data_IF_030279902821
#
_entry.id   IF_030279902821
#
_cell.length_a   1.000
_cell.length_b   1.000
_cell.length_c   1.000
_cell.angle_alpha   90.00
_cell.angle_beta   90.00
_cell.angle_gamma   90.00
#
_symmetry.space_group_name_H-M   'P 1'
#
loop_
_entity.id
_entity.type
_entity.pdbx_description
1 polymer ?
#
# COMPACT_ATOMS: atom_id res chain seq x y z
N UNK A 1 -2.92 3.77 30.44
CA UNK A 1 -2.40 3.82 29.06
C UNK A 1 -3.23 2.16 28.84
N UNK A 2 -3.65 1.62 28.02
CA UNK A 2 -4.03 0.93 27.53
C UNK A 2 -3.44 0.02 26.09
N UNK A 3 -2.19 -0.49 26.16
CA UNK A 3 -1.88 -0.64 24.92
C UNK A 3 -2.31 -1.93 24.53
N UNK A 4 -2.56 -2.45 23.14
CA UNK A 4 -3.07 -3.38 22.59
C UNK A 4 -2.14 -4.21 21.99
N UNK A 5 -1.53 -5.46 22.84
CA UNK A 5 -0.62 -6.22 22.95
C UNK A 5 -1.12 -6.88 21.63
N UNK A 6 -2.12 -7.17 20.96
CA UNK A 6 -2.27 -8.10 19.96
C UNK A 6 -1.73 -7.23 18.77
N UNK A 7 -2.16 -6.07 18.38
CA UNK A 7 -1.18 -5.13 17.18
C UNK A 7 -0.17 -5.17 17.20
N UNK A 8 0.33 -4.81 18.24
CA UNK A 8 2.02 -4.32 18.74
C UNK A 8 2.67 -6.08 18.45
N UNK A 9 1.72 -7.47 18.83
CA UNK A 9 3.23 -8.61 18.89
C UNK A 9 2.34 -8.62 16.95
N UNK A 10 1.73 -8.48 16.63
CA UNK A 10 1.34 -8.30 15.13
C UNK A 10 2.30 -7.65 14.44
N UNK A 11 2.72 -6.77 14.75
CA UNK A 11 3.74 -5.40 14.03
C UNK A 11 5.17 -6.09 14.40
N UNK A 12 5.49 -6.90 15.18
CA UNK A 12 6.41 -7.63 15.99
C UNK A 12 7.08 -8.89 15.02
N UNK A 13 5.41 -9.67 15.09
CA UNK A 13 5.72 -10.73 13.89
C UNK A 13 5.73 -10.37 12.32
N UNK A 14 5.53 -9.21 12.13
CA UNK A 14 5.37 -9.06 10.40
C UNK A 14 6.54 -8.77 9.98
N UNK A 15 7.39 -7.63 10.87
CA UNK A 15 8.57 -7.46 10.21
C UNK A 15 9.71 -8.30 10.60
N UNK A 16 9.23 -9.23 11.91
CA UNK A 16 10.40 -10.27 11.73
C UNK A 16 10.02 -11.59 11.10
N UNK A 17 9.22 -11.31 10.73
CA UNK A 17 8.64 -12.75 9.55
C UNK A 17 9.57 -12.09 8.20
N UNK A 18 8.93 -11.13 7.55
CA UNK A 18 9.81 -9.89 6.71
C UNK A 18 11.56 -10.40 7.06
N UNK A 19 11.83 -9.86 7.76
CA UNK A 19 13.26 -9.70 7.72
C UNK A 19 14.04 -11.68 7.71
N UNK A 20 13.05 -12.33 8.20
CA UNK A 20 13.60 -13.43 8.45
C UNK A 20 13.42 -14.64 7.33
N UNK A 21 12.45 -14.34 6.27
CA UNK A 21 12.63 -14.69 5.29
C UNK A 21 13.48 -13.94 4.35
N UNK A 22 13.52 -12.58 4.10
CA UNK A 22 14.63 -11.91 3.30
C UNK A 22 16.41 -12.33 3.81
N UNK A 23 16.47 -12.58 4.96
CA UNK A 23 17.89 -13.13 5.42
C UNK A 23 18.52 -14.58 5.29
N UNK A 24 16.78 -15.51 5.83
CA UNK A 24 17.59 -16.62 6.05
C UNK A 24 17.09 -17.63 5.21
N UNK A 25 15.30 -17.67 5.06
CA UNK A 25 15.06 -18.30 3.93
C UNK A 25 15.15 -18.11 2.11
N UNK A 26 15.55 -16.78 1.78
CA UNK A 26 15.79 -16.51 0.82
C UNK A 26 17.13 -17.40 0.51
N UNK A 27 18.27 -17.56 0.58
CA UNK A 27 19.35 -18.55 0.25
C UNK A 27 18.74 -20.06 0.46
N UNK A 28 17.94 -20.50 1.06
CA UNK A 28 17.87 -22.07 0.89
C UNK A 28 16.54 -22.12 -0.27
N UNK A 29 15.27 -21.31 -0.02
CA UNK A 29 14.31 -21.50 -0.37
C UNK A 29 13.32 -19.77 -0.98
N UNK A 30 14.06 -19.29 -1.92
CA UNK A 30 13.89 -18.34 -2.66
C UNK A 30 12.29 -17.98 -2.81
N UNK A 31 11.35 -19.19 -3.74
CA UNK A 31 10.49 -19.24 -3.70
C UNK A 31 9.26 -18.79 -2.33
N UNK A 32 9.61 -19.73 -1.87
CA UNK A 32 8.82 -19.56 -0.37
C UNK A 32 8.96 -18.10 0.42
N UNK A 33 10.37 -18.32 0.35
CA UNK A 33 10.93 -16.71 0.94
C UNK A 33 9.84 -15.31 0.11
N UNK A 34 9.99 -15.38 -0.97
CA UNK A 34 9.19 -14.50 -1.42
C UNK A 34 7.61 -14.31 -1.19
N UNK A 35 6.96 -15.66 -1.78
CA UNK A 35 5.56 -15.58 -0.86
C UNK A 35 5.57 -15.20 1.04
N UNK A 36 6.17 -15.58 1.24
CA UNK A 36 6.20 -14.95 2.97
C UNK A 36 6.80 -13.25 2.93
N UNK A 37 7.41 -13.08 2.34
CA UNK A 37 7.60 -11.71 2.16
C UNK A 37 6.55 -10.68 1.46
N UNK A 38 5.89 -10.88 0.37
CA UNK A 38 4.42 -10.90 -0.29
C UNK A 38 2.89 -10.87 0.66
N UNK A 39 3.23 -12.24 1.80
CA UNK A 39 2.32 -11.93 2.67
C UNK A 39 2.41 -10.87 3.87
N UNK A 40 3.77 -10.75 4.77
CA UNK A 40 3.73 -9.79 5.28
C UNK A 40 3.87 -8.48 4.96
N UNK A 41 4.31 -8.44 3.51
CA UNK A 41 3.89 -6.70 2.68
C UNK A 41 2.17 -6.67 2.81
N UNK A 42 1.50 -7.31 2.59
CA UNK A 42 -0.10 -7.06 2.95
C UNK A 42 -0.59 -6.95 4.01
N UNK A 43 0.01 -8.18 5.07
CA UNK A 43 0.02 -7.89 6.44
C UNK A 43 0.23 -6.71 7.05
N UNK A 44 1.32 -5.77 6.56
CA UNK A 44 2.13 -4.33 7.22
C UNK A 44 1.02 -3.48 6.56
N UNK A 45 -0.12 -3.45 5.47
CA UNK A 45 -0.81 -2.70 4.65
C UNK A 45 -2.13 -3.03 5.46
N UNK A 46 -2.48 -4.23 6.01
CA UNK A 46 -3.74 -4.11 7.32
C UNK A 46 -3.13 -3.70 8.71
N UNK A 47 -2.14 -3.69 9.26
CA UNK A 47 -1.45 -2.58 10.73
C UNK A 47 -1.28 -1.33 10.49
N UNK A 48 -0.68 -0.73 9.05
CA UNK A 48 -1.05 0.24 8.47
C UNK A 48 -2.29 1.07 8.62
N UNK A 49 -3.23 0.47 8.29
CA UNK A 49 -4.13 0.63 8.36
C UNK A 49 -5.21 0.79 9.66
N UNK A 50 -5.08 -0.36 10.85
CA UNK A 50 -5.20 -0.71 12.02
C UNK A 50 -4.34 1.32 13.21
N UNK A 51 -3.46 1.39 12.12
CA UNK A 51 -2.09 2.40 13.28
C UNK A 51 -2.75 3.85 12.64
N UNK A 52 -3.72 3.83 11.22
CA UNK A 52 -3.99 5.42 11.16
C UNK A 52 -5.03 5.80 12.17
N UNK A 53 -6.10 4.69 12.59
CA UNK A 53 -7.54 4.63 13.07
C UNK A 53 -6.56 5.10 15.07
N UNK A 54 -5.49 4.73 15.63
CA UNK A 54 -5.59 4.94 16.29
C UNK A 54 -5.01 3.94 17.69
N UNK A 55 -4.25 2.74 16.63
CA UNK A 55 -3.94 1.53 17.33
C UNK A 55 -2.47 1.46 17.29
N UNK A 56 -1.45 0.72 17.96
CA UNK A 56 -1.84 0.06 18.82
C UNK A 56 -1.90 1.04 20.66
N UNK A 57 -1.88 2.63 20.36
CA UNK A 57 -1.36 3.39 21.06
C UNK A 57 -2.33 4.50 21.36
N UNK A 58 -2.73 5.77 22.47
CA UNK A 58 -2.96 6.91 22.05
C UNK A 58 -2.48 7.99 21.14
N UNK A 59 -0.78 7.44 21.43
CA UNK A 59 0.20 8.38 20.58
C UNK A 59 0.03 8.19 19.08
N UNK A 60 -0.45 9.22 18.22
CA UNK A 60 -0.65 8.91 16.61
C UNK A 60 1.01 9.21 16.11
N UNK A 61 1.93 9.66 16.75
CA UNK A 61 2.95 9.47 16.19
C UNK A 61 4.02 8.22 16.72
N UNK A 62 3.43 7.64 17.74
CA UNK A 62 4.14 5.87 17.84
C UNK A 62 3.70 5.21 17.34
N UNK A 63 2.17 5.20 16.95
CA UNK A 63 1.50 4.49 16.14
C UNK A 63 2.20 4.67 14.89
N UNK A 64 2.39 5.45 13.78
CA UNK A 64 2.49 5.74 12.89
C UNK A 64 4.35 5.47 12.68
N UNK A 65 5.23 5.28 13.49
CA UNK A 65 6.77 5.02 14.28
C UNK A 65 6.78 3.49 13.78
N UNK A 66 5.58 3.23 14.62
CA UNK A 66 5.48 1.55 14.08
C UNK A 66 5.52 1.29 12.76
N UNK A 67 4.95 1.58 11.92
CA UNK A 67 3.77 1.08 10.49
C UNK A 67 5.02 1.94 9.40
N UNK A 68 5.78 2.88 9.75
CA UNK A 68 6.72 3.88 9.03
C UNK A 68 7.71 3.19 7.86
N UNK A 69 8.28 1.88 8.14
CA UNK A 69 8.95 1.03 7.21
C UNK A 69 7.80 0.45 6.23
N UNK A 70 8.15 0.83 4.91
CA UNK A 70 6.98 0.30 4.12
C UNK A 70 7.28 -0.74 3.11
N UNK A 71 7.12 -1.97 3.47
CA UNK A 71 7.45 -3.51 2.96
C UNK A 71 6.41 -3.23 1.76
N UNK A 72 5.72 -2.85 1.23
CA UNK A 72 4.92 -2.80 -0.31
C UNK A 72 5.82 -1.76 -0.93
N UNK A 73 6.35 -0.47 -0.89
CA UNK A 73 7.08 0.83 -1.13
C UNK A 73 6.45 1.81 -1.63
N UNK A 74 5.12 1.18 -2.05
CA UNK A 74 4.29 2.35 -2.82
C UNK A 74 3.22 3.68 -2.49
N UNK A 75 2.88 3.54 -0.54
CA UNK A 75 2.00 4.14 -0.11
C UNK A 75 2.92 5.15 1.07
N UNK A 76 2.78 6.35 0.66
CA UNK A 76 3.28 6.86 1.86
C UNK A 76 2.29 6.80 3.36
N UNK A 77 2.67 6.54 4.61
CA UNK A 77 1.43 6.67 5.21
C UNK A 77 0.99 7.50 5.46
N UNK A 78 1.24 9.41 5.99
CA UNK A 78 0.77 10.48 5.60
C UNK A 78 -0.82 10.43 4.90
N UNK A 79 -0.11 9.91 3.13
CA UNK A 79 -1.23 10.35 2.03
C UNK A 79 -2.25 9.38 2.58
N UNK A 80 -1.84 8.10 2.51
CA UNK A 80 -2.79 6.90 2.89
C UNK A 80 -3.44 7.21 3.89
N UNK A 81 -3.65 7.62 5.05
CA UNK A 81 -4.13 8.20 5.88
C UNK A 81 -5.60 9.55 5.63
N UNK A 82 -4.57 10.19 4.97
CA UNK A 82 -5.37 11.37 4.91
C UNK A 82 -6.29 11.10 3.74
N UNK A 83 -6.08 10.17 2.83
CA UNK A 83 -7.37 9.69 1.61
C UNK A 83 -7.88 8.78 2.36
N UNK A 84 -7.21 8.02 3.24
CA UNK A 84 -8.54 6.50 3.92
C UNK A 84 -9.24 7.79 5.18
N UNK A 85 -9.14 8.23 5.71
CA UNK A 85 -9.88 9.45 6.52
C UNK A 85 -10.80 10.33 5.63
N UNK A 86 -10.53 10.86 4.55
CA UNK A 86 -11.85 11.36 3.47
C UNK A 86 -12.21 10.48 3.62
N UNK A 87 -12.25 9.13 2.74
CA UNK A 87 -13.26 8.10 2.49
C UNK A 87 -14.04 7.69 3.94
N UNK A 88 -13.86 8.41 4.90
CA UNK A 88 -14.47 7.76 6.25
C UNK A 88 -15.60 8.57 6.52
N UNK A 89 -15.17 10.17 6.01
CA UNK A 89 -15.99 11.18 6.12
C UNK A 89 -17.41 11.58 5.54
N UNK A 90 -16.85 10.53 3.85
CA UNK A 90 -17.65 10.75 3.13
C UNK A 90 -19.21 10.03 3.37
N UNK A 91 -20.02 10.75 3.55
CA UNK A 91 -21.62 9.97 3.48
C UNK A 91 -21.86 9.23 2.52
N UNK A 92 -21.18 9.27 1.23
CA UNK A 92 -21.27 9.05 0.09
C UNK A 92 -20.48 8.05 -0.49
N UNK A 93 -20.30 7.30 0.19
CA UNK A 93 -19.72 5.90 0.03
C UNK A 93 -19.95 5.48 -1.78
N UNK A 94 -18.35 5.29 -2.17
CA UNK A 94 -18.52 5.12 -3.77
C UNK A 94 -18.74 6.19 -4.63
N UNK A 95 -18.58 7.18 -4.30
CA UNK A 95 -19.16 8.12 -5.04
C UNK A 95 -17.41 8.59 -5.60
N UNK A 96 -17.63 8.45 -6.98
CA UNK A 96 -16.31 8.69 -8.23
C UNK A 96 -15.56 10.21 -7.85
N UNK A 97 -16.43 11.16 -7.02
CA UNK A 97 -15.42 12.55 -7.04
C UNK A 97 -15.45 12.77 -5.07
N UNK A 98 -16.02 12.59 -4.90
CA UNK A 98 -15.97 12.73 -3.10
C UNK A 98 -15.14 11.39 -2.32
N UNK A 99 -15.07 9.90 -2.74
CA UNK A 99 -14.34 8.89 -2.34
C UNK A 99 -13.32 8.79 -2.74
N UNK A 100 -11.68 9.29 -2.30
CA UNK A 100 -10.76 8.75 -2.97
C UNK A 100 -10.34 7.29 -3.03
N UNK A 101 -11.06 6.75 -2.33
CA UNK A 101 -10.65 4.83 -2.23
C UNK A 101 -12.03 4.62 -3.34
N UNK A 102 -12.91 5.59 -4.54
CA UNK A 102 -13.75 4.76 -5.10
C UNK A 102 -13.48 3.85 -6.23
N UNK A 103 -14.00 2.90 -6.66
CA UNK A 103 -13.34 1.69 -7.98
C UNK A 103 -14.59 2.78 -9.20
N UNK A 104 -15.61 3.50 -8.82
CA UNK A 104 -16.18 3.99 -9.97
C UNK A 104 -15.60 4.99 -10.63
N UNK A 105 -16.42 5.31 -11.64
CA UNK A 105 -16.31 6.72 -12.18
C UNK A 105 -17.77 6.89 -13.19
N UNK A 106 -17.90 8.52 -12.79
CA UNK A 106 -18.68 8.98 -13.60
C UNK A 106 -18.69 8.50 -15.23
N UNK A 107 -20.04 8.33 -15.79
CA UNK A 107 -20.55 7.60 -17.10
C UNK A 107 -19.54 8.66 -18.08
N UNK A 108 -19.59 10.09 -17.94
CA UNK A 108 -19.51 11.15 -19.08
C UNK A 108 -18.22 11.00 -19.20
N UNK A 109 -17.41 10.68 -17.74
CA UNK A 109 -15.81 10.45 -18.13
C UNK A 109 -15.25 9.04 -18.44
N UNK A 110 -16.11 8.04 -18.23
CA UNK A 110 -15.94 7.05 -18.77
C UNK A 110 -15.53 7.29 -20.34
N UNK A 111 -17.43 7.90 -20.80
CA UNK A 111 -17.16 7.56 -22.34
C UNK A 111 -16.14 8.42 -22.82
N UNK A 112 -15.73 9.22 -22.04
CA UNK A 112 -14.20 10.07 -22.72
C UNK A 112 -13.27 9.12 -23.18
N UNK A 113 -12.84 7.97 -22.96
CA UNK A 113 -11.51 7.10 -22.51
C UNK A 113 -11.22 6.65 -23.69
N UNK A 114 -9.91 6.63 -23.93
CA UNK A 114 -9.89 5.68 -25.18
C UNK A 114 -9.77 3.85 -25.17
N UNK A 115 -10.83 3.44 -26.41
CA UNK A 115 -10.98 2.21 -26.38
C UNK A 115 -10.07 1.10 -25.44
N UNK A 116 -8.97 0.96 -25.55
CA UNK A 116 -7.86 0.02 -24.91
C UNK A 116 -8.18 0.68 -23.48
N UNK A 117 -8.38 1.23 -22.76
CA UNK A 117 -8.31 2.05 -21.68
C UNK A 117 -9.64 1.64 -20.85
N UNK A 118 -10.14 1.77 -21.76
CA UNK A 118 -12.32 0.91 -21.37
C UNK A 118 -11.62 -0.53 -21.19
N UNK A 119 -11.27 -1.28 -21.97
CA UNK A 119 -10.73 -2.68 -22.11
C UNK A 119 -10.10 -3.17 -21.04
N UNK A 120 -8.94 -2.17 -21.02
CA UNK A 120 -8.11 -2.55 -19.77
C UNK A 120 -8.71 -2.52 -18.14
N UNK A 121 -9.90 -1.72 -18.12
CA UNK A 121 -10.93 -1.45 -16.76
C UNK A 121 -11.97 -2.38 -17.20
N UNK A 122 -12.71 -2.54 -18.15
CA UNK A 122 -13.38 -4.00 -17.90
C UNK A 122 -12.63 -5.22 -17.31
N UNK A 123 -11.81 -5.40 -17.97
CA UNK A 123 -10.86 -6.61 -17.47
C UNK A 123 -10.86 -6.80 -15.61
N UNK A 124 -9.89 -5.54 -15.41
CA UNK A 124 -10.01 -4.79 -13.86
C UNK A 124 -10.77 -5.27 -13.22
N UNK A 125 -12.44 -5.47 -13.65
CA UNK A 125 -13.40 -5.35 -12.93
C UNK A 125 -13.94 -7.02 -12.65
N UNK A 126 -13.00 -7.92 -13.38
CA UNK A 126 -13.15 -9.34 -12.91
C UNK A 126 -12.14 -9.58 -11.79
N UNK A 127 -12.22 -10.13 -10.69
CA UNK A 127 -11.43 -10.63 -9.96
C UNK A 127 -9.74 -11.03 -10.54
N UNK A 128 -9.91 -11.37 -11.27
CA UNK A 128 -8.49 -12.12 -11.80
C UNK A 128 -7.49 -11.05 -12.24
N UNK A 129 -8.62 -9.75 -13.31
CA UNK A 129 -7.93 -8.50 -13.45
C UNK A 129 -8.18 -7.43 -12.44
N UNK A 130 -8.41 -8.03 -11.36
CA UNK A 130 -7.96 -6.82 -10.21
C UNK A 130 -6.87 -7.08 -9.42
N UNK A 131 -6.85 -8.51 -8.84
CA UNK A 131 -5.39 -8.99 -8.36
C UNK A 131 -4.15 -8.69 -9.28
N UNK A 132 -4.54 -8.61 -10.73
CA UNK A 132 -3.30 -8.42 -11.64
C UNK A 132 -2.67 -7.59 -12.02
N UNK A 133 -4.49 -6.51 -12.39
CA UNK A 133 -4.09 -4.95 -13.16
C UNK A 133 -3.90 -4.19 -12.05
N UNK A 134 -5.25 -4.50 -10.94
CA UNK A 134 -5.84 -3.33 -9.91
C UNK A 134 -4.34 -2.49 -9.48
N UNK A 135 -3.67 -3.26 -8.62
CA UNK A 135 -1.93 -2.53 -8.35
C UNK A 135 -1.70 -1.54 -9.08
N UNK A 136 -1.23 -2.20 -10.35
CA UNK A 136 -0.84 -1.15 -11.12
C UNK A 136 -1.29 0.30 -11.45
N UNK A 137 -2.75 -0.07 -11.76
CA UNK A 137 -3.65 0.77 -12.23
C UNK A 137 -3.65 1.57 -11.00
N UNK A 138 -3.95 1.24 -10.21
CA UNK A 138 -3.78 2.19 -8.48
C UNK A 138 -2.74 2.80 -8.03
N UNK A 139 -1.65 2.45 -7.90
CA UNK A 139 -0.38 2.70 -7.88
C UNK A 139 -0.10 4.08 -8.95
N UNK A 140 -0.44 3.76 -10.32
CA UNK A 140 -0.22 4.34 -11.34
C UNK A 140 -0.89 5.91 -11.09
N UNK A 141 -2.07 5.97 -10.77
CA UNK A 141 -3.29 6.69 -10.66
C UNK A 141 -2.47 7.62 -9.73
N UNK A 142 -2.54 7.13 -8.32
CA UNK A 142 -1.70 7.53 -7.26
C UNK A 142 -0.80 8.01 -7.17
N UNK A 143 0.66 7.76 -8.28
CA UNK A 143 1.89 8.77 -8.29
C UNK A 143 1.07 9.38 -8.92
N UNK A 144 0.69 9.66 -10.41
CA UNK A 144 -0.02 10.95 -11.36
C UNK A 144 -0.54 12.52 -9.98
N UNK A 145 -1.57 11.71 -9.24
CA UNK A 145 -2.05 12.89 -8.46
C UNK A 145 -1.38 13.46 -7.45
N UNK A 146 -0.62 12.58 -6.92
CA UNK A 146 0.62 12.58 -5.84
C UNK A 146 1.68 14.00 -6.60
N UNK A 147 1.73 14.12 -7.79
CA UNK A 147 3.20 14.67 -8.85
C UNK A 147 2.14 16.08 -9.21
N UNK A 148 0.71 15.76 -9.06
CA UNK A 148 0.31 17.16 -9.29
C UNK A 148 0.14 17.53 -8.10
N UNK A 149 -0.04 17.19 -7.03
CA UNK A 149 -0.28 17.76 -5.75
C UNK A 149 1.07 18.45 -4.94
N UNK A 150 2.44 17.61 -5.61
CA UNK A 150 3.57 18.69 -4.71
C UNK A 150 3.96 19.52 -5.43
N UNK A 151 3.03 19.40 -6.97
CA UNK A 151 3.49 21.01 -7.68
C UNK A 151 2.92 22.04 -7.81
N UNK A 152 1.77 21.67 -7.11
CA UNK A 152 0.78 22.74 -6.29
C UNK A 152 0.58 22.70 -4.92
N UNK A 153 2.07 22.60 -4.39
CA UNK A 153 2.44 22.67 -2.84
C UNK A 153 1.12 22.69 -2.11
N UNK A 154 0.61 21.15 -2.33
CA UNK A 154 -0.97 20.67 -1.36
C UNK A 154 -0.01 20.53 -0.41
N UNK A 155 -1.02 20.92 0.60
CA UNK A 155 -0.34 21.26 2.28
C UNK A 155 -0.02 19.63 2.67
N UNK A 156 1.12 19.53 3.29
CA UNK A 156 1.59 18.08 4.25
C UNK A 156 1.96 17.17 2.71
N UNK A 157 1.77 17.16 1.38
CA UNK A 157 2.13 16.07 1.15
C UNK A 157 3.85 15.83 0.48
N UNK A 158 4.66 17.05 0.35
CA UNK A 158 5.86 17.05 0.48
C UNK A 158 6.68 16.42 1.82
N UNK A 159 5.78 16.62 3.36
CA UNK A 159 6.12 16.07 3.91
C UNK A 159 6.17 14.58 4.54
N UNK A 160 4.77 14.38 3.77
CA UNK A 160 4.53 12.93 3.81
C UNK A 160 5.48 12.30 2.98
N UNK A 161 6.01 12.46 1.87
CA UNK A 161 7.13 11.84 1.15
C UNK A 161 8.41 12.13 1.47
N UNK A 162 8.81 13.15 2.11
CA UNK A 162 10.69 13.05 3.01
C UNK A 162 10.25 12.37 3.84
N UNK A 163 9.12 11.78 4.53
CA UNK A 163 9.36 11.10 5.37
C UNK A 163 9.50 9.36 5.19
N UNK A 164 8.38 9.22 3.84
CA UNK A 164 8.40 8.00 2.86
C UNK A 164 9.58 7.55 2.11
N UNK A 165 10.54 8.71 1.54
CA UNK A 165 11.46 7.98 0.67
C UNK A 165 12.69 7.56 1.29
N UNK A 166 12.77 8.24 2.64
CA UNK A 166 14.26 7.55 3.38
C UNK A 166 13.87 6.12 3.94
N UNK A 167 12.97 5.80 4.72
CA UNK A 167 12.00 4.84 4.93
C UNK A 167 12.11 3.72 3.63
N UNK A 168 11.31 4.19 2.41
CA UNK A 168 11.58 2.77 1.27
C UNK A 168 12.98 3.17 0.97
N UNK A 169 13.86 3.88 1.50
CA UNK A 169 15.54 3.41 0.61
C UNK A 169 15.91 2.36 1.63
N UNK A 170 15.49 2.81 3.01
CA UNK A 170 15.64 1.90 3.61
C UNK A 170 15.03 -0.21 3.42
N UNK A 171 14.04 0.45 3.04
CA UNK A 171 13.60 -1.15 2.19
C UNK A 171 14.41 -1.66 1.50
N UNK A 172 14.97 -0.99 0.48
CA UNK A 172 15.26 -1.23 -0.47
C UNK A 172 17.00 -1.63 -0.49
N UNK A 173 17.57 -0.59 0.42
CA UNK A 173 19.03 -1.53 0.83
C UNK A 173 18.89 -2.79 1.83
N UNK A 174 18.11 -3.08 2.65
CA UNK A 174 17.96 -4.51 3.19
C UNK A 174 17.78 -5.37 2.10
N UNK A 175 16.91 -5.19 1.23
CA UNK A 175 16.81 -5.99 -0.21
C UNK A 175 17.54 -6.69 -0.70
N UNK A 176 18.53 -5.12 -1.00
CA UNK A 176 19.73 -5.14 -2.01
C UNK A 176 20.71 -6.08 -0.71
N UNK A 177 20.62 -6.30 0.48
CA UNK A 177 21.91 -6.66 1.57
C UNK A 177 21.52 -8.27 1.31
N UNK A 178 20.17 -8.13 1.40
CA UNK A 178 19.34 -9.53 1.52
C UNK A 178 20.49 -10.80 0.06
N UNK A 179 20.68 -10.24 -1.00
CA UNK A 179 21.02 -10.60 -2.25
C UNK A 179 19.35 -10.94 -3.07
N UNK A 180 18.15 -10.25 -2.90
CA UNK A 180 17.45 -10.14 -3.64
C UNK A 180 17.39 -9.04 -4.76
N UNK A 181 17.66 -9.34 -6.11
CA UNK A 181 16.91 -8.21 -7.09
C UNK A 181 15.86 -7.37 -6.86
N UNK A 182 16.42 -6.07 -6.90
CA UNK A 182 15.09 -5.09 -6.51
C UNK A 182 13.77 -5.14 -7.39
N UNK A 183 14.34 -5.72 -8.80
CA UNK A 183 13.03 -5.75 -9.94
C UNK A 183 12.07 -7.31 -9.08
N UNK A 184 12.98 -7.85 -8.59
CA UNK A 184 12.24 -9.29 -8.35
C UNK A 184 11.20 -8.81 -7.38
N UNK A 185 11.95 -8.15 -6.26
CA UNK A 185 10.90 -7.55 -4.78
C UNK A 185 9.68 -7.16 -5.47
N UNK A 186 10.16 -5.74 -6.21
CA UNK A 186 8.90 -5.41 -6.69
C UNK A 186 8.09 -6.14 -7.22
N UNK A 187 7.99 -7.15 -8.06
CA UNK A 187 7.25 -7.99 -8.97
C UNK A 187 6.87 -9.27 -8.07
N UNK A 188 7.60 -9.96 -7.38
CA UNK A 188 7.36 -11.26 -6.44
C UNK A 188 6.74 -10.74 -4.82
N UNK A 189 6.79 -9.25 -4.43
CA UNK A 189 6.70 -8.91 -3.23
C UNK A 189 5.57 -7.76 -3.41
N UNK A 190 6.08 -6.69 -3.76
CA UNK A 190 5.54 -5.71 -3.41
C UNK A 190 3.58 -5.67 -4.66
N UNK A 191 4.11 -6.17 -5.90
CA UNK A 191 2.67 -6.36 -6.66
C UNK A 191 2.14 -7.45 -6.12
N UNK A 192 2.49 -8.54 -5.51
CA UNK A 192 1.15 -9.66 -5.20
C UNK A 192 0.76 -9.33 -3.73
N UNK A 193 1.56 -8.63 -2.89
CA UNK A 193 1.29 -8.37 -1.66
C UNK A 193 -0.04 -7.10 -1.43
N UNK A 194 0.42 -6.03 -2.90
CA UNK A 194 -0.90 -5.24 -2.89
C UNK A 194 -2.19 -5.49 -3.70
N UNK A 195 -1.52 -6.81 -4.13
CA UNK A 195 -2.90 -7.75 -4.90
C UNK A 195 -3.65 -8.28 -4.13
N UNK A 196 -3.05 -8.76 -2.74
CA UNK A 196 -3.98 -9.80 -1.62
C UNK A 196 -5.01 -8.65 -0.96
N UNK A 197 -4.34 -7.52 -0.56
CA UNK A 197 -5.08 -6.47 -0.16
C UNK A 197 -6.56 -5.58 -0.92
N UNK A 198 -6.33 -5.96 -2.47
CA UNK A 198 -7.46 -5.54 -3.57
C UNK A 198 -8.39 -6.80 -3.64
N UNK A 199 -8.02 -7.83 -2.95
CA UNK A 199 -9.01 -9.09 -2.56
C UNK A 199 -10.40 -8.68 -1.67
N UNK A 200 -9.84 -7.86 -0.77
CA UNK A 200 -10.83 -7.17 -0.10
C UNK A 200 -11.83 -6.09 -0.32
N UNK A 201 -11.34 -5.28 -1.43
CA UNK A 201 -12.41 -4.56 -1.92
C UNK A 201 -13.20 -4.57 -3.04
N UNK A 202 -13.15 -6.06 -3.63
CA UNK A 202 -13.93 -6.78 -4.66
C UNK A 202 -14.96 -6.98 -4.65
N UNK A 203 -15.85 -6.43 -4.39
CA UNK A 203 -17.45 -6.83 -4.38
C UNK A 203 -17.67 -5.91 -5.35
#
# INVERSE_FOLDING_TARGET
>A
MRLEWPTLGLIVVCYGAWLAAGFWLWPVASVLALAVMAVTAALHSSLVHECLHGHPTRSRRINEALVSVPLSLAYPFRRYKATHLQHHHDDRLTDPFDDPESYYRARWQYDRFPAWLKTLLRWNNTLLGRVVLGPWLVAGAFFVSEAALIRSDARGVRLAWALHLPAALLVLALVWVMGIPLWLYVVAVCWPGLSLIAIRTFA
#
